data_IF_809220808603
#
_entry.id   IF_809220808603
#
_cell.length_a   1.000
_cell.length_b   1.000
_cell.length_c   1.000
_cell.angle_alpha   90.00
_cell.angle_beta   90.00
_cell.angle_gamma   90.00
#
_symmetry.space_group_name_H-M   'P 1'
#
loop_
_entity.id
_entity.type
_entity.pdbx_description
1 polymer ?
#
# COMPACT_ATOMS: atom_id res chain seq x y z
N UNK A 1 -27.81 -60.89 -8.81
CA UNK A 1 -28.49 -60.29 -8.35
C UNK A 1 -28.84 -60.24 -7.01
N UNK A 2 -28.75 -59.45 -6.14
CA UNK A 2 -29.03 -58.62 -5.15
C UNK A 2 -28.67 -56.78 -4.71
N UNK A 3 -29.91 -55.92 -4.90
CA UNK A 3 -29.95 -54.71 -4.69
C UNK A 3 -29.55 -54.93 -3.15
N UNK A 4 -28.43 -53.62 -2.64
CA UNK A 4 -28.47 -53.10 -1.92
C UNK A 4 -28.61 -51.48 -1.50
N UNK A 5 -30.11 -51.45 -1.29
CA UNK A 5 -30.41 -49.60 -1.56
C UNK A 5 -29.81 -48.94 -0.38
N UNK A 6 -29.35 -47.61 -0.60
CA UNK A 6 -29.31 -46.45 0.37
C UNK A 6 -28.38 -46.40 1.57
N UNK A 7 -27.59 -45.23 1.32
CA UNK A 7 -28.12 -44.43 2.42
C UNK A 7 -26.86 -43.34 2.26
N UNK A 8 -27.22 -41.75 2.37
CA UNK A 8 -26.25 -41.03 2.66
C UNK A 8 -25.21 -39.91 1.28
N UNK A 9 -25.68 -39.27 0.51
CA UNK A 9 -25.59 -37.53 0.56
C UNK A 9 -24.10 -37.45 1.44
N UNK A 10 -23.75 -37.26 0.11
CA UNK A 10 -22.04 -36.69 0.45
C UNK A 10 -22.36 -35.51 1.49
N UNK A 11 -22.12 -35.15 2.70
CA UNK A 11 -22.35 -34.38 3.63
C UNK A 11 -21.00 -33.60 3.07
N UNK A 12 -20.98 -33.23 1.79
CA UNK A 12 -20.08 -32.34 1.51
C UNK A 12 -19.58 -31.13 3.22
N UNK A 13 -18.60 -31.35 3.27
CA UNK A 13 -17.80 -30.24 4.49
C UNK A 13 -18.09 -29.52 3.97
N UNK A 14 -19.03 -28.30 3.85
CA UNK A 14 -19.26 -26.47 3.69
C UNK A 14 -18.40 -25.98 4.39
N UNK A 15 -17.88 -26.65 5.44
CA UNK A 15 -16.87 -25.64 6.21
C UNK A 15 -15.15 -24.68 5.29
N UNK A 16 -15.73 -25.51 4.03
CA UNK A 16 -14.36 -24.59 3.65
C UNK A 16 -15.14 -23.39 2.55
N UNK A 17 -16.97 -23.40 2.33
CA UNK A 17 -17.46 -22.71 2.44
C UNK A 17 -17.63 -21.10 3.12
N UNK A 18 -16.78 -20.14 3.22
CA UNK A 18 -16.68 -19.12 3.74
C UNK A 18 -16.67 -18.96 5.24
N UNK A 19 -15.76 -19.29 5.98
CA UNK A 19 -15.73 -19.01 7.25
C UNK A 19 -15.60 -17.61 7.38
N UNK A 20 -15.82 -16.83 7.76
CA UNK A 20 -16.55 -15.26 8.22
C UNK A 20 -15.20 -14.41 7.91
N UNK A 21 -13.79 -15.28 8.23
CA UNK A 21 -12.66 -14.40 7.81
C UNK A 21 -12.08 -14.45 6.25
N UNK A 22 -12.80 -15.04 5.48
CA UNK A 22 -12.42 -15.53 3.92
C UNK A 22 -13.22 -14.17 3.39
N UNK A 23 -13.25 -12.82 3.69
CA UNK A 23 -13.36 -11.87 3.01
C UNK A 23 -12.69 -11.85 1.44
N UNK A 24 -13.90 -12.30 0.26
CA UNK A 24 -13.36 -12.47 -0.79
C UNK A 24 -12.74 -11.07 -1.28
N UNK A 25 -11.67 -11.01 -1.66
CA UNK A 25 -10.82 -9.77 -1.87
C UNK A 25 -11.65 -8.91 -3.24
N UNK A 26 -11.83 -9.77 -4.19
CA UNK A 26 -12.51 -9.30 -5.37
C UNK A 26 -13.36 -8.59 -5.35
N UNK A 27 -14.16 -8.62 -4.81
CA UNK A 27 -15.15 -7.49 -4.73
C UNK A 27 -15.56 -6.68 -3.63
N UNK A 28 -14.41 -5.99 -3.06
CA UNK A 28 -14.40 -5.01 -2.50
C UNK A 28 -13.19 -4.20 -2.76
N UNK A 29 -13.66 -2.85 -3.35
CA UNK A 29 -12.76 -1.73 -4.06
C UNK A 29 -11.47 -1.26 -3.00
N UNK A 30 -11.66 -1.34 -1.58
CA UNK A 30 -11.12 -0.64 -0.87
C UNK A 30 -9.69 -0.94 -1.21
N UNK A 31 -9.21 -1.87 -1.02
CA UNK A 31 -7.56 -2.50 -1.04
C UNK A 31 -7.32 -2.98 -2.72
N UNK A 32 -8.17 -2.47 -4.12
CA UNK A 32 -7.35 -3.00 -5.48
C UNK A 32 -7.47 -4.56 -5.97
N UNK A 33 -8.34 -5.09 -4.97
CA UNK A 33 -8.34 -6.57 -5.04
C UNK A 33 -7.37 -7.91 -4.22
N UNK A 34 -6.42 -6.90 -3.46
CA UNK A 34 -5.36 -7.91 -3.09
C UNK A 34 -5.35 -8.25 -1.24
N UNK A 35 -5.33 -9.49 -0.53
CA UNK A 35 -4.75 -9.20 0.88
C UNK A 35 -6.17 -9.43 1.63
N UNK A 36 -5.76 -9.50 3.04
CA UNK A 36 -7.21 -9.97 3.94
C UNK A 36 -7.68 -8.10 4.67
N UNK A 37 -8.68 -7.91 4.43
CA UNK A 37 -9.64 -6.85 5.32
C UNK A 37 -10.52 -7.02 6.55
N UNK A 38 -10.34 -5.74 7.12
CA UNK A 38 -11.36 -5.58 7.33
C UNK A 38 -13.16 -5.55 7.53
N UNK A 39 -14.02 -5.77 8.04
CA UNK A 39 -15.13 -5.72 7.55
C UNK A 39 -15.83 -4.09 7.05
N UNK A 40 -14.94 -3.76 7.47
CA UNK A 40 -15.63 -1.79 7.86
C UNK A 40 -14.00 -1.18 6.67
N UNK A 41 -13.74 -1.41 5.57
CA UNK A 41 -12.56 -0.78 4.82
C UNK A 41 -13.18 -0.02 3.77
N UNK A 42 -13.42 1.18 4.74
CA UNK A 42 -13.34 2.53 3.45
C UNK A 42 -12.40 2.52 2.75
N UNK A 43 -12.72 2.86 1.66
CA UNK A 43 -11.61 3.39 0.44
C UNK A 43 -11.20 4.64 0.75
N UNK A 44 -9.80 4.61 1.75
CA UNK A 44 -8.67 5.38 1.98
C UNK A 44 -8.43 6.19 0.71
N UNK A 45 -8.42 7.47 0.47
CA UNK A 45 -8.51 7.91 -0.98
C UNK A 45 -6.77 8.15 -0.96
N UNK A 46 -6.22 8.12 -2.34
CA UNK A 46 -4.61 8.63 -2.74
C UNK A 46 -4.55 9.90 -1.87
N UNK A 47 -2.96 10.32 -1.36
CA UNK A 47 -2.51 11.60 -1.48
C UNK A 47 -2.80 11.92 -2.86
N UNK A 48 -3.31 13.33 -2.76
CA UNK A 48 -3.25 13.90 -3.84
C UNK A 48 -2.53 14.45 -4.75
N UNK A 49 -1.25 14.35 -3.95
CA UNK A 49 0.50 15.14 -4.27
C UNK A 49 0.92 13.66 -4.57
N UNK A 50 0.61 12.47 -4.50
CA UNK A 50 0.94 10.98 -5.09
C UNK A 50 1.51 10.85 -6.95
N UNK A 51 2.76 11.05 -6.99
CA UNK A 51 2.39 10.41 -8.64
C UNK A 51 2.26 8.84 -8.49
N UNK A 52 2.51 7.90 -8.03
CA UNK A 52 2.41 6.70 -7.64
C UNK A 52 2.44 6.10 -5.96
N UNK A 53 0.94 4.99 -5.75
CA UNK A 53 0.76 4.44 -4.76
C UNK A 53 0.98 3.03 -5.04
N UNK A 54 1.58 2.41 -3.46
CA UNK A 54 2.26 1.03 -3.98
C UNK A 54 1.08 0.39 -3.05
N UNK A 55 1.05 -0.61 -2.80
CA UNK A 55 -0.12 -1.87 -2.16
C UNK A 55 -0.34 -1.64 -1.10
N UNK A 56 -1.01 -1.86 0.11
CA UNK A 56 -1.63 -2.23 0.84
C UNK A 56 -0.24 -3.45 1.64
N UNK A 57 0.45 -3.13 2.59
CA UNK A 57 0.99 -3.71 3.52
C UNK A 57 1.28 -4.33 4.86
N UNK A 58 1.55 -5.29 5.46
CA UNK A 58 1.40 -5.43 7.38
C UNK A 58 3.31 -5.80 7.26
N UNK A 59 3.39 -4.80 7.70
CA UNK A 59 4.97 -4.97 7.75
C UNK A 59 5.56 -5.61 8.60
N UNK A 60 5.09 -5.51 9.62
CA UNK A 60 4.85 -6.23 11.36
C UNK A 60 3.93 -7.56 11.98
N UNK A 61 3.13 -7.87 10.87
CA UNK A 61 1.88 -8.57 11.25
C UNK A 61 1.25 -7.89 12.52
N UNK A 62 0.99 -7.09 12.75
CA UNK A 62 0.31 -6.32 13.88
C UNK A 62 -0.83 -6.03 13.45
N UNK A 63 -1.62 -5.61 12.32
CA UNK A 63 -2.71 -5.15 11.23
C UNK A 63 -2.36 -3.51 11.07
N UNK A 64 -1.42 -3.21 11.59
CA UNK A 64 -1.20 -1.42 11.06
C UNK A 64 -0.79 -1.59 9.59
N UNK A 65 -2.11 -1.87 8.64
CA UNK A 65 -1.76 -1.94 7.70
C UNK A 65 -1.37 -0.43 6.77
N UNK A 66 -0.18 -0.41 5.96
CA UNK A 66 0.32 0.91 5.28
C UNK A 66 0.79 0.72 3.98
N UNK A 67 0.69 1.46 3.40
CA UNK A 67 1.36 1.92 1.80
C UNK A 67 2.29 3.07 1.47
N UNK A 68 3.08 2.39 0.69
CA UNK A 68 3.79 3.52 0.51
C UNK A 68 3.73 4.55 -0.79
N UNK A 69 4.09 5.63 -0.90
CA UNK A 69 3.96 6.51 -2.21
C UNK A 69 5.04 7.46 -2.50
N UNK A 70 5.07 7.63 -3.80
CA UNK A 70 5.91 8.99 -4.04
C UNK A 70 5.44 9.90 -5.04
N UNK A 71 5.59 11.07 -4.95
CA UNK A 71 5.28 12.37 -5.43
C UNK A 71 5.50 12.39 -6.63
N UNK A 72 5.56 13.59 -7.36
CA UNK A 72 6.70 14.07 -8.62
C UNK A 72 8.65 14.18 -8.61
N UNK A 73 9.20 13.53 -9.07
CA UNK A 73 10.42 13.45 -9.08
C UNK A 73 11.10 15.25 -9.21
N UNK A 74 11.26 15.79 -8.42
CA UNK A 74 12.08 17.47 -8.10
C UNK A 74 13.36 17.44 -9.04
N UNK A 75 13.97 16.18 -9.05
CA UNK A 75 15.54 16.23 -10.01
C UNK A 75 15.66 14.66 -9.84
N UNK A 76 16.34 14.13 -10.52
CA UNK A 76 16.74 12.67 -10.54
C UNK A 76 17.27 12.29 -9.33
N UNK A 77 17.54 12.64 -8.61
CA UNK A 77 17.98 12.06 -7.02
C UNK A 77 16.81 12.59 -6.36
N UNK A 78 15.81 13.24 -6.35
CA UNK A 78 14.54 13.76 -5.40
C UNK A 78 12.99 13.05 -5.85
N UNK A 79 12.56 12.78 -4.83
CA UNK A 79 11.06 12.82 -5.06
C UNK A 79 10.35 12.94 -3.15
N UNK A 80 9.53 13.41 -2.88
CA UNK A 80 8.50 13.21 -2.42
C UNK A 80 8.06 12.12 -1.83
N UNK A 81 8.34 11.21 -0.72
CA UNK A 81 7.86 9.67 -0.08
C UNK A 81 7.16 9.74 0.52
N UNK A 82 6.22 8.86 0.71
CA UNK A 82 5.85 8.58 2.52
C UNK A 82 5.23 7.42 2.52
N UNK A 83 4.63 7.59 3.30
CA UNK A 83 3.38 6.38 4.28
C UNK A 83 2.35 7.06 4.22
N UNK A 84 1.21 6.13 3.72
CA UNK A 84 -0.63 6.13 4.17
C UNK A 84 -0.99 5.36 4.89
N UNK A 85 -1.37 5.16 6.37
CA UNK A 85 -1.93 4.64 6.69
C UNK A 85 -3.50 4.22 7.05
N UNK A 86 -4.01 3.24 7.09
CA UNK A 86 -5.68 2.33 6.83
C UNK A 86 -6.25 3.16 7.49
N UNK A 87 -6.09 4.09 8.70
CA UNK A 87 -6.78 5.12 9.13
C UNK A 87 -7.23 6.61 8.40
N UNK A 88 -5.72 6.57 7.22
CA UNK A 88 -6.03 7.85 6.27
C UNK A 88 -4.55 8.54 7.39
N UNK A 89 -3.75 8.16 7.85
CA UNK A 89 -2.74 9.17 8.29
C UNK A 89 -1.84 9.42 7.41
N UNK A 90 -1.12 10.34 7.27
CA UNK A 90 -0.08 10.02 5.95
C UNK A 90 0.92 10.92 6.79
N UNK A 91 2.28 9.88 6.68
CA UNK A 91 3.41 11.00 6.80
C UNK A 91 4.00 11.03 5.56
N UNK A 92 5.06 12.07 5.55
CA UNK A 92 6.06 12.50 3.99
C UNK A 92 7.25 12.73 4.84
N UNK A 93 8.24 12.59 3.67
CA UNK A 93 10.01 12.38 4.52
C UNK A 93 10.05 12.72 2.39
N UNK A 94 11.32 13.50 2.40
CA UNK A 94 12.11 13.74 0.89
C UNK A 94 13.02 12.11 0.86
N UNK A 95 12.76 11.59 -0.19
CA UNK A 95 13.80 10.76 -0.62
C UNK A 95 14.74 11.18 -1.71
N UNK A 96 15.97 10.87 -0.97
CA UNK A 96 17.23 11.10 -2.32
C UNK A 96 17.56 9.65 -2.59
N UNK A 97 18.04 9.56 -3.79
CA UNK A 97 18.20 8.49 -4.70
C UNK A 97 19.29 9.14 -5.49
N UNK A 98 20.64 8.52 -4.66
CA UNK A 98 22.04 8.63 -5.81
C UNK A 98 22.92 7.53 -5.97
N UNK A 99 22.59 7.20 -7.22
CA UNK A 99 23.34 5.52 -7.85
C UNK A 99 24.94 5.70 -7.85
N UNK A 100 25.48 6.98 -8.49
CA UNK A 100 26.68 7.29 -8.94
C UNK A 100 27.34 8.07 -7.54
N UNK A 101 29.20 7.97 -8.21
CA UNK A 101 29.64 9.51 -7.54
C UNK A 101 29.25 10.70 -8.01
N UNK A 102 29.17 11.31 -7.00
CA UNK A 102 29.13 13.03 -7.31
C UNK A 102 29.93 13.63 -7.23
N UNK A 103 30.18 14.17 -8.70
CA UNK A 103 31.14 15.86 -8.78
C UNK A 103 30.71 16.77 -7.38
N UNK A 104 31.54 17.41 -7.22
CA UNK A 104 31.77 18.60 -6.20
C UNK A 104 30.37 19.49 -6.77
N UNK A 105 30.28 19.91 -8.05
CA UNK A 105 29.29 20.96 -8.70
C UNK A 105 27.92 19.86 -8.41
N UNK A 106 27.19 18.70 -8.98
CA UNK A 106 26.80 17.92 -8.69
C UNK A 106 26.01 18.03 -7.31
N UNK A 107 26.67 17.50 -6.59
CA UNK A 107 26.69 17.73 -4.82
C UNK A 107 25.92 19.47 -4.18
N UNK A 108 26.50 20.06 -5.17
CA UNK A 108 25.85 21.54 -4.85
C UNK A 108 24.57 21.58 -5.43
N UNK A 109 24.34 21.32 -6.59
CA UNK A 109 23.08 21.32 -7.18
C UNK A 109 22.03 20.20 -6.03
N UNK A 110 22.69 18.81 -6.18
CA UNK A 110 21.64 18.28 -5.20
C UNK A 110 21.24 18.86 -3.77
N UNK A 111 22.27 19.83 -3.56
CA UNK A 111 22.06 19.89 -1.89
C UNK A 111 20.92 21.40 -2.06
N UNK A 112 21.15 22.09 -3.53
CA UNK A 112 19.98 23.22 -3.52
C UNK A 112 18.42 22.89 -4.21
N UNK A 113 18.63 21.82 -4.66
CA UNK A 113 17.23 20.80 -4.76
C UNK A 113 16.57 20.14 -3.43
N UNK A 114 17.40 20.19 -2.57
CA UNK A 114 16.72 19.69 -1.13
C UNK A 114 16.46 20.67 -0.78
N UNK A 115 16.85 21.83 -0.11
CA UNK A 115 16.21 22.53 0.14
C UNK A 115 15.24 22.86 -0.29
N UNK A 116 14.63 23.05 -1.57
CA UNK A 116 13.90 23.35 -2.13
C UNK A 116 12.52 22.31 -1.98
N UNK A 117 12.91 20.85 -1.84
CA UNK A 117 11.70 19.80 -1.80
C UNK A 117 11.69 19.93 -0.66
N UNK A 118 12.45 20.61 0.34
CA UNK A 118 12.48 20.67 2.40
C UNK A 118 11.16 21.38 2.34
N UNK A 119 11.53 22.65 1.21
CA UNK A 119 10.27 23.78 1.74
C UNK A 119 9.13 23.68 1.11
N UNK A 120 8.42 22.57 -0.01
CA UNK A 120 7.64 22.14 -0.49
C UNK A 120 6.94 20.87 0.04
N UNK A 121 7.88 20.26 1.33
CA UNK A 121 6.97 19.18 2.17
C UNK A 121 6.68 20.33 3.28
N UNK A 122 6.90 21.31 3.36
CA UNK A 122 6.66 22.15 5.04
C UNK A 122 5.28 22.92 4.12
N UNK A 123 4.81 22.95 3.04
CA UNK A 123 3.33 23.71 2.14
C UNK A 123 2.72 22.19 2.37
N UNK A 124 3.04 20.67 2.45
CA UNK A 124 2.18 19.86 2.41
C UNK A 124 1.46 19.31 3.54
N UNK A 125 2.02 19.44 4.72
CA UNK A 125 1.94 19.21 6.07
C UNK A 125 0.76 20.73 6.68
#
# INVERSE_FOLDING_TARGET
>A
MTDFNRHAENDGDDSWAAPAWQVDSATRTCCGGIGGHTPNCEAVPRPADAARVGDWEDLDGTGDWQRHFSGTRHHNHLQIIGLQRADGTITRCVGVHVHDVLTPTAARELAGALLAAATDADQLD
#
